data_IF_630735926561
#
_entry.id   IF_630735926561
#
_cell.length_a   1.000
_cell.length_b   1.000
_cell.length_c   1.000
_cell.angle_alpha   90.00
_cell.angle_beta   90.00
_cell.angle_gamma   90.00
#
_symmetry.space_group_name_H-M   'P 1'
#
loop_
_entity.id
_entity.type
_entity.pdbx_description
1 polymer ?
#
# COMPACT_ATOMS: atom_id res chain seq x y z
N UNK A 1 -0.75 5.34 23.19
CA UNK A 1 -2.43 5.80 23.29
C UNK A 1 -3.02 4.40 22.49
N UNK A 2 -2.48 5.00 20.68
CA UNK A 2 -2.88 4.38 19.58
C UNK A 2 -2.95 3.11 19.76
N UNK A 3 -2.08 2.15 20.23
CA UNK A 3 -1.83 1.09 20.50
C UNK A 3 -2.52 0.06 21.32
N UNK A 4 -2.93 0.86 21.97
CA UNK A 4 -4.06 0.71 23.52
C UNK A 4 -5.23 0.48 22.51
N UNK A 5 -5.63 1.42 21.97
CA UNK A 5 -7.13 1.82 21.43
C UNK A 5 -7.20 0.36 20.22
N UNK A 6 -6.56 0.43 19.08
CA UNK A 6 -6.86 -0.53 18.07
C UNK A 6 -6.62 -2.28 18.64
N UNK A 7 -6.17 -2.69 19.59
CA UNK A 7 -6.65 -3.85 20.02
C UNK A 7 -8.11 -4.24 20.09
N UNK A 8 -8.42 -3.20 20.27
CA UNK A 8 -10.33 -3.63 20.02
C UNK A 8 -10.77 -3.78 18.33
N UNK A 9 -9.64 -3.56 17.03
CA UNK A 9 -10.22 -3.72 15.84
C UNK A 9 -9.04 -4.11 15.09
N UNK A 10 -7.93 -3.96 15.14
CA UNK A 10 -6.96 -4.35 14.31
C UNK A 10 -5.79 -5.67 14.77
N UNK A 11 -5.71 -7.13 14.23
CA UNK A 11 -5.01 -7.95 14.28
C UNK A 11 -3.46 -7.08 14.72
N UNK A 12 -2.68 -7.53 15.82
CA UNK A 12 -1.44 -7.94 15.26
C UNK A 12 -1.00 -9.04 14.48
N UNK A 13 -0.37 -8.90 13.59
CA UNK A 13 0.43 -8.96 12.31
C UNK A 13 1.39 -9.73 12.62
N UNK A 14 1.18 -11.43 11.64
CA UNK A 14 2.46 -11.61 12.35
C UNK A 14 4.10 -11.02 11.48
N UNK A 15 5.31 -11.21 11.87
CA UNK A 15 6.00 -11.18 11.49
C UNK A 15 6.55 -12.54 10.79
N UNK A 16 7.05 -12.79 9.66
CA UNK A 16 7.23 -14.12 9.18
C UNK A 16 8.44 -14.17 8.75
N UNK A 17 9.34 -14.90 8.91
CA UNK A 17 10.86 -15.03 8.34
C UNK A 17 10.75 -15.49 6.74
N UNK A 18 11.18 -14.86 5.87
CA UNK A 18 11.57 -15.20 4.36
C UNK A 18 13.16 -15.41 3.94
N UNK A 19 13.68 -15.60 4.36
CA UNK A 19 15.31 -16.01 4.06
C UNK A 19 15.68 -16.32 2.44
N UNK A 20 14.19 -17.21 2.02
CA UNK A 20 14.21 -17.65 0.73
C UNK A 20 14.50 -16.88 -0.38
N UNK A 21 13.84 -15.62 0.18
CA UNK A 21 13.58 -14.75 -1.01
C UNK A 21 15.04 -13.56 -1.32
N UNK A 22 15.50 -13.70 -0.30
CA UNK A 22 16.47 -12.50 -0.54
C UNK A 22 18.10 -13.44 0.14
N UNK A 23 18.73 -14.22 -0.40
CA UNK A 23 19.91 -15.20 0.17
C UNK A 23 20.86 -13.59 0.27
N UNK A 24 21.67 -14.20 1.61
CA UNK A 24 22.62 -13.23 2.54
C UNK A 24 21.77 -11.76 3.15
N UNK A 25 20.67 -12.36 3.25
CA UNK A 25 19.65 -11.19 4.25
C UNK A 25 18.44 -11.93 4.79
N UNK A 26 18.63 -11.93 6.24
CA UNK A 26 17.70 -12.19 6.97
C UNK A 26 16.67 -11.41 6.70
N UNK A 27 15.94 -11.73 6.01
CA UNK A 27 14.47 -11.12 5.64
C UNK A 27 13.46 -11.84 6.39
N UNK A 28 12.56 -10.62 6.85
CA UNK A 28 10.96 -10.93 7.67
C UNK A 28 10.35 -10.30 6.98
N UNK A 29 8.54 -10.73 6.91
CA UNK A 29 7.67 -10.37 6.00
C UNK A 29 6.89 -9.65 7.42
N UNK A 30 6.30 -8.28 7.28
CA UNK A 30 5.24 -7.68 8.60
C UNK A 30 3.50 -7.76 7.76
N UNK A 31 3.07 -9.10 7.72
CA UNK A 31 1.58 -9.32 6.99
C UNK A 31 0.81 -8.26 6.95
N UNK A 32 1.04 -7.31 7.14
CA UNK A 32 -0.41 -6.12 6.90
C UNK A 32 -1.29 -6.78 5.85
N UNK A 33 -1.13 -7.29 4.39
CA UNK A 33 -1.98 -7.83 3.86
C UNK A 33 -2.69 -8.76 4.67
N UNK A 34 -2.37 -9.25 5.80
CA UNK A 34 -3.59 -10.39 6.43
C UNK A 34 -4.38 -9.36 7.41
N UNK A 35 -4.34 -7.63 7.54
CA UNK A 35 -5.15 -7.20 8.54
C UNK A 35 -6.61 -7.71 8.00
N UNK A 36 -7.72 -6.75 9.11
CA UNK A 36 -8.92 -6.89 9.08
C UNK A 36 -9.64 -6.95 7.65
N UNK A 37 -9.24 -5.71 7.31
CA UNK A 37 -9.76 -5.06 5.89
C UNK A 37 -8.86 -5.82 4.75
N UNK A 38 -7.65 -6.43 4.79
CA UNK A 38 -6.86 -6.78 3.83
C UNK A 38 -5.64 -5.73 3.83
N UNK A 39 -5.64 -4.44 4.62
CA UNK A 39 -4.77 -4.12 4.56
C UNK A 39 -4.65 -2.83 5.65
N UNK A 40 -3.02 -2.29 6.09
CA UNK A 40 -3.11 -1.30 7.10
C UNK A 40 -4.12 -0.41 7.91
N UNK A 41 -4.86 0.22 7.05
CA UNK A 41 -5.24 1.22 6.79
C UNK A 41 -6.70 1.23 7.92
N UNK A 42 -7.05 0.61 8.35
CA UNK A 42 -7.87 0.38 9.29
C UNK A 42 -7.21 1.16 10.30
N UNK A 43 -5.89 0.78 10.49
CA UNK A 43 -5.49 1.57 11.82
C UNK A 43 -5.33 2.55 11.75
N UNK A 44 -5.20 3.57 11.13
CA UNK A 44 -5.58 5.15 11.22
C UNK A 44 -6.49 5.49 10.75
N UNK A 45 -7.35 4.61 10.14
CA UNK A 45 -8.48 5.03 10.13
C UNK A 45 -9.59 4.91 11.86
N UNK A 46 -9.48 3.78 12.28
CA UNK A 46 -9.94 3.66 13.50
C UNK A 46 -9.28 4.77 14.53
N UNK A 47 -8.42 4.54 14.86
CA UNK A 47 -7.22 5.36 15.76
C UNK A 47 -8.25 7.05 15.26
N UNK A 48 -8.24 7.40 14.17
CA UNK A 48 -8.56 9.09 13.68
C UNK A 48 -10.18 8.85 14.44
N UNK A 49 -11.12 7.96 14.01
CA UNK A 49 -12.31 8.31 14.39
C UNK A 49 -12.76 7.83 15.66
N UNK A 50 -11.92 7.11 16.41
CA UNK A 50 -11.98 7.10 17.73
C UNK A 50 -11.41 8.02 18.64
N UNK A 51 -11.20 9.44 18.36
CA UNK A 51 -10.79 10.45 19.04
C UNK A 51 -12.03 11.63 18.95
N UNK A 52 -12.53 11.24 17.52
CA UNK A 52 -13.77 12.42 17.35
C UNK A 52 -14.25 12.49 18.87
N UNK A 53 -14.77 13.80 18.93
CA UNK A 53 -15.58 14.39 19.62
C UNK A 53 -17.09 13.86 19.53
N UNK A 54 -17.90 13.85 20.30
CA UNK A 54 -19.26 13.60 20.54
C UNK A 54 -20.24 14.05 19.43
N UNK A 55 -19.93 16.12 19.10
CA UNK A 55 -20.58 16.51 17.97
C UNK A 55 -20.45 15.91 16.60
N UNK A 56 -18.52 15.85 16.28
CA UNK A 56 -18.36 15.11 14.72
C UNK A 56 -18.60 14.27 14.99
N UNK A 57 -19.02 12.85 15.92
CA UNK A 57 -19.51 11.63 15.69
C UNK A 57 -21.05 11.67 15.37
N UNK A 58 -21.48 12.90 16.19
CA UNK A 58 -23.27 12.83 15.60
C UNK A 58 -23.46 13.38 14.12
N UNK A 59 -22.26 14.09 13.54
CA UNK A 59 -22.59 14.61 12.15
C UNK A 59 -21.79 13.41 11.29
N UNK A 60 -20.73 12.66 11.49
CA UNK A 60 -20.48 11.33 10.62
C UNK A 60 -19.15 12.01 10.00
N UNK A 61 -19.08 10.77 9.61
CA UNK A 61 -17.25 10.91 8.30
C UNK A 61 -17.50 10.45 7.19
N UNK A 62 -16.76 11.49 6.44
CA UNK A 62 -16.44 11.44 4.91
C UNK A 62 -15.05 10.89 4.62
N UNK A 63 -15.32 10.45 3.30
CA UNK A 63 -13.17 9.90 2.43
C UNK A 63 -13.34 10.15 1.53
N UNK A 64 -12.78 10.18 0.63
CA UNK A 64 -12.46 10.06 -0.56
C UNK A 64 -11.24 8.60 -1.07
N UNK A 65 -12.20 7.85 -1.89
CA UNK A 65 -10.88 6.71 -1.61
C UNK A 65 -12.12 5.55 -2.38
N UNK A 66 -11.14 4.67 -3.28
CA UNK A 66 -11.79 3.84 -4.26
C UNK A 66 -11.13 2.28 -3.80
N UNK A 67 -10.49 2.51 -2.83
CA UNK A 67 -9.32 0.78 -2.23
C UNK A 67 -9.29 1.15 -0.75
N UNK A 68 -7.86 0.68 -0.45
CA UNK A 68 -7.52 -0.05 1.21
C UNK A 68 -8.60 1.09 2.20
N UNK A 69 -8.09 2.45 2.01
CA UNK A 69 -8.64 3.40 2.74
C UNK A 69 -10.29 3.89 2.86
N UNK A 70 -10.84 3.44 2.11
CA UNK A 70 -12.20 3.48 2.06
C UNK A 70 -12.69 2.15 2.88
N UNK A 71 -12.25 1.09 2.69
CA UNK A 71 -12.64 0.02 3.86
C UNK A 71 -12.26 -0.08 5.04
N UNK A 72 -11.16 0.87 5.00
CA UNK A 72 -10.50 1.10 7.10
C UNK A 72 -11.95 2.06 7.12
N UNK A 73 -12.31 3.15 6.82
CA UNK A 73 -13.15 4.14 7.36
C UNK A 73 -14.62 3.69 7.85
N UNK A 74 -15.22 2.91 6.87
CA UNK A 74 -16.22 2.07 6.56
C UNK A 74 -16.03 1.29 7.90
N UNK A 75 -15.02 0.09 8.20
CA UNK A 75 -15.59 -0.81 9.01
C UNK A 75 -15.14 0.02 10.43
N UNK A 76 -14.38 0.97 10.29
CA UNK A 76 -14.17 2.07 11.49
C UNK A 76 -15.12 2.51 12.00
N UNK A 77 -16.13 3.49 11.41
CA UNK A 77 -17.16 4.12 11.47
C UNK A 77 -17.74 2.80 11.83
N UNK A 78 -18.56 2.11 11.08
CA UNK A 78 -19.57 1.35 11.44
C UNK A 78 -19.18 0.70 12.88
N UNK A 79 -18.04 -0.34 13.04
CA UNK A 79 -17.89 -0.19 14.65
C UNK A 79 -17.68 0.80 15.77
N UNK A 80 -18.11 1.32 15.62
CA UNK A 80 -18.22 3.16 16.44
C UNK A 80 -20.01 3.44 16.13
N UNK A 81 -20.71 3.00 15.71
CA UNK A 81 -21.98 3.37 15.21
C UNK A 81 -22.12 4.55 14.74
N UNK A 82 -20.95 4.68 13.87
CA UNK A 82 -20.95 6.21 13.11
C UNK A 82 -21.19 6.30 12.11
N UNK A 83 -22.24 7.11 11.13
CA UNK A 83 -22.44 7.47 9.65
C UNK A 83 -21.11 7.47 9.11
N UNK A 84 -21.17 6.71 7.98
CA UNK A 84 -19.81 6.86 7.34
C UNK A 84 -20.14 7.23 5.60
N UNK A 85 -19.55 8.34 4.88
CA UNK A 85 -19.77 8.32 3.14
C UNK A 85 -18.42 8.21 2.63
N UNK A 86 -18.39 7.21 1.49
CA UNK A 86 -17.14 7.43 1.17
C UNK A 86 -17.28 7.64 -0.42
N UNK A 87 -16.97 8.75 -1.34
CA UNK A 87 -16.95 9.48 -2.47
C UNK A 87 -16.17 8.31 -3.44
N UNK A 88 -16.40 7.97 -4.39
CA UNK A 88 -16.03 7.14 -5.30
C UNK A 88 -15.93 7.87 -6.92
N UNK A 89 -14.57 7.58 -7.82
CA UNK A 89 -15.13 7.84 -9.02
C UNK A 89 -16.37 6.68 -9.72
N UNK A 90 -17.14 7.00 -10.54
CA UNK A 90 -17.88 6.09 -11.00
C UNK A 90 -17.49 4.61 -11.84
N UNK A 91 -16.57 5.14 -12.15
CA UNK A 91 -15.12 3.68 -13.00
C UNK A 91 -14.42 2.98 -11.54
N UNK A 92 -14.58 3.58 -10.10
CA UNK A 92 -14.05 2.13 -9.36
C UNK A 92 -14.70 0.73 -9.55
N UNK A 93 -13.84 0.07 -9.47
CA UNK A 93 -14.07 -1.44 -9.96
C UNK A 93 -14.88 -1.75 -8.62
N UNK A 94 -15.96 -2.55 -9.14
CA UNK A 94 -17.43 -3.08 -9.03
C UNK A 94 -17.09 -3.87 -7.41
N UNK A 95 -15.99 -4.42 -7.64
CA UNK A 95 -16.02 -5.26 -6.19
C UNK A 95 -15.25 -4.79 -5.07
N UNK A 96 -14.78 -3.46 -5.28
CA UNK A 96 -14.17 -2.22 -4.14
C UNK A 96 -15.42 -1.56 -3.41
N UNK A 97 -16.84 -1.30 -4.84
CA UNK A 97 -17.16 -0.58 -4.33
C UNK A 97 -18.38 -1.36 -3.48
N UNK A 98 -18.94 -2.33 -3.43
CA UNK A 98 -19.41 -3.58 -2.69
C UNK A 98 -18.89 -4.10 -1.44
N UNK A 99 -17.41 -4.23 -1.49
CA UNK A 99 -16.76 -4.25 -0.12
C UNK A 99 -16.89 -3.10 0.43
N UNK A 100 -17.17 -1.77 0.17
CA UNK A 100 -17.00 -0.46 0.89
C UNK A 100 -18.71 -0.58 1.66
N UNK A 101 -19.79 -0.70 0.61
CA UNK A 101 -21.02 -0.62 1.06
C UNK A 101 -21.08 -1.94 2.39
N UNK A 102 -20.57 -3.05 2.00
CA UNK A 102 -21.20 -4.69 2.62
C UNK A 102 -20.09 -4.41 3.86
N UNK A 103 -19.42 -3.32 4.36
CA UNK A 103 -18.88 -2.30 5.66
C UNK A 103 -19.68 -1.57 6.00
N UNK A 104 -20.74 -0.94 5.57
CA UNK A 104 -21.72 -0.07 6.37
C UNK A 104 -21.58 1.44 6.12
N UNK A 105 -20.55 1.74 4.74
CA UNK A 105 -20.63 3.18 4.31
C UNK A 105 -21.73 3.19 3.40
N UNK A 106 -22.49 4.49 3.17
CA UNK A 106 -22.67 4.68 1.84
C UNK A 106 -21.63 5.47 1.54
N UNK A 107 -21.80 4.98 -0.36
CA UNK A 107 -20.83 5.25 -1.13
C UNK A 107 -21.68 5.95 -2.38
N UNK A 108 -21.09 7.48 -2.38
CA UNK A 108 -21.45 8.22 -3.74
C UNK A 108 -20.37 8.35 -4.47
N UNK A 109 -21.08 7.82 -5.66
CA UNK A 109 -20.24 7.28 -7.05
C UNK A 109 -20.35 8.52 -8.00
N UNK A 110 -19.07 9.48 -8.19
CA UNK A 110 -19.00 10.45 -8.66
C UNK A 110 -18.14 10.53 -10.15
N UNK A 111 -19.00 10.90 -11.12
CA UNK A 111 -18.67 11.04 -12.77
C UNK A 111 -17.43 11.71 -12.70
N UNK A 112 -16.19 10.66 -13.20
CA UNK A 112 -15.14 11.69 -13.66
C UNK A 112 -14.13 10.54 -12.86
N UNK A 113 -12.91 11.71 -12.46
CA UNK A 113 -11.49 11.06 -11.72
C UNK A 113 -11.87 10.95 -10.70
N UNK A 114 -10.47 10.73 -10.15
CA UNK A 114 -10.46 10.79 -8.82
C UNK A 114 -10.27 12.09 -7.54
N UNK A 115 -9.60 13.05 -8.37
CA UNK A 115 -9.99 14.77 -8.17
C UNK A 115 -11.43 14.80 -8.16
N UNK A 116 -12.31 14.63 -9.03
CA UNK A 116 -13.71 15.19 -9.02
C UNK A 116 -14.09 14.13 -7.74
N UNK A 117 -14.21 12.76 -7.45
CA UNK A 117 -14.47 12.18 -6.17
C UNK A 117 -14.18 13.28 -4.87
N UNK A 118 -12.48 13.31 -4.38
CA UNK A 118 -12.04 14.53 -3.96
C UNK A 118 -13.24 15.69 -3.63
N UNK A 119 -13.45 16.63 -4.66
CA UNK A 119 -14.67 17.51 -4.63
C UNK A 119 -15.50 17.36 -4.12
N UNK A 120 -16.15 16.51 -4.56
CA UNK A 120 -17.51 15.90 -4.21
C UNK A 120 -17.38 15.89 -2.77
N UNK A 121 -16.32 14.86 -2.39
CA UNK A 121 -16.40 15.00 -0.91
C UNK A 121 -16.20 16.18 0.05
N UNK A 122 -15.61 17.14 -0.66
CA UNK A 122 -14.97 17.99 0.27
C UNK A 122 -16.28 19.17 0.34
N UNK A 123 -17.40 19.36 -0.57
CA UNK A 123 -18.34 20.18 -1.22
C UNK A 123 -19.61 19.41 0.08
N UNK A 124 -19.62 18.21 0.57
CA UNK A 124 -20.20 17.33 1.13
C UNK A 124 -19.96 17.66 2.74
N UNK A 125 -18.60 17.58 2.78
CA UNK A 125 -18.22 18.03 4.36
C UNK A 125 -18.58 19.27 4.56
N UNK A 126 -18.51 20.09 3.70
CA UNK A 126 -18.98 21.76 3.82
C UNK A 126 -20.96 22.05 4.21
N UNK A 127 -21.49 21.23 3.78
CA UNK A 127 -22.99 21.10 3.25
C UNK A 127 -23.34 20.12 5.11
N UNK A 128 -22.63 19.33 5.04
CA UNK A 128 -23.21 18.24 6.17
C UNK A 128 -22.54 18.86 7.54
N UNK A 129 -21.15 19.05 7.91
CA UNK A 129 -20.42 19.12 8.35
C UNK A 129 -19.69 17.96 9.08
N UNK A 130 -19.81 16.69 7.96
CA UNK A 130 -19.11 15.33 8.58
C UNK A 130 -17.64 15.69 8.40
N UNK A 131 -16.78 15.06 9.51
CA UNK A 131 -15.51 15.00 9.41
C UNK A 131 -14.79 14.62 8.67
N UNK A 132 -13.85 15.11 7.79
CA UNK A 132 -13.30 14.46 6.95
C UNK A 132 -12.00 13.24 7.33
N UNK A 133 -11.81 12.29 6.96
CA UNK A 133 -10.90 11.73 7.31
C UNK A 133 -9.69 10.96 5.83
N UNK A 134 -9.28 12.17 6.08
CA UNK A 134 -8.00 11.79 5.28
C UNK A 134 -6.99 10.50 5.39
N UNK A 135 -6.97 10.27 3.72
CA UNK A 135 -5.82 8.64 4.01
C UNK A 135 -4.70 8.75 4.05
N UNK A 136 -3.65 9.96 4.37
CA UNK A 136 -2.20 9.95 4.97
C UNK A 136 -2.14 11.25 5.70
N UNK A 137 -2.34 12.27 5.54
CA UNK A 137 -1.99 13.70 6.15
C UNK A 137 -2.48 14.05 7.10
N UNK A 138 -2.68 13.36 8.07
CA UNK A 138 -3.41 13.65 9.63
C UNK A 138 -2.56 13.03 10.34
N UNK A 139 -2.38 13.52 11.53
CA UNK A 139 -1.59 13.38 12.48
C UNK A 139 -1.91 12.00 13.21
N UNK A 140 -3.27 11.98 13.63
CA UNK A 140 -3.89 10.83 14.25
C UNK A 140 -4.05 9.52 13.33
N UNK A 141 -4.00 10.07 12.01
CA UNK A 141 -3.90 8.79 11.10
C UNK A 141 -2.73 8.31 10.78
N UNK A 142 -1.67 8.69 11.15
CA UNK A 142 -0.31 8.80 11.00
C UNK A 142 0.13 7.96 12.63
N UNK A 143 -0.54 8.50 13.64
CA UNK A 143 -0.25 7.85 14.78
C UNK A 143 -0.81 6.15 15.18
N UNK A 144 -1.85 6.06 14.20
CA UNK A 144 -2.44 4.96 14.08
C UNK A 144 -1.55 3.64 13.36
N UNK A 145 -1.16 4.49 12.09
CA UNK A 145 -0.42 3.48 11.35
C UNK A 145 1.01 3.20 12.34
N UNK A 146 1.73 3.94 13.46
CA UNK A 146 2.88 3.85 13.50
C UNK A 146 3.03 2.68 14.79
N UNK A 147 1.67 2.37 14.99
CA UNK A 147 1.46 1.02 15.72
C UNK A 147 2.22 -0.38 15.22
N UNK A 148 2.30 -0.14 13.84
CA UNK A 148 3.11 -1.46 13.24
C UNK A 148 4.56 -0.83 13.88
N UNK A 149 5.48 0.12 13.36
CA UNK A 149 6.26 0.32 13.62
C UNK A 149 6.91 -0.47 15.26
N UNK A 150 5.93 -0.10 16.36
CA UNK A 150 5.69 -0.54 17.79
C UNK A 150 6.05 -2.24 17.66
N UNK A 151 4.81 -3.06 16.95
CA UNK A 151 4.67 -4.77 16.72
C UNK A 151 6.08 -4.81 16.20
N UNK A 152 6.76 -4.31 15.29
CA UNK A 152 7.66 -4.76 14.65
C UNK A 152 9.32 -4.70 15.54
N UNK A 153 9.17 -3.59 16.56
CA UNK A 153 10.44 -3.72 17.65
C UNK A 153 9.92 -4.88 18.80
N UNK A 154 9.11 -5.08 18.85
CA UNK A 154 8.15 -6.48 19.88
C UNK A 154 8.33 -7.40 19.79
N UNK A 155 8.52 -7.61 17.87
CA UNK A 155 8.72 -9.47 17.49
C UNK A 155 10.13 -9.14 17.16
N UNK A 156 10.66 -8.59 16.74
CA UNK A 156 11.96 -8.50 16.46
C UNK A 156 12.93 -7.46 16.56
N UNK A 157 13.32 -7.52 18.49
CA UNK A 157 13.75 -6.25 18.92
C UNK A 157 15.19 -6.01 18.81
N UNK A 158 15.86 -6.89 17.83
CA UNK A 158 17.40 -6.84 17.59
C UNK A 158 17.26 -6.83 15.11
N UNK A 159 16.00 -5.94 14.78
CA UNK A 159 15.67 -5.33 13.61
C UNK A 159 16.91 -3.95 13.67
N UNK A 160 18.02 -4.65 12.28
CA UNK A 160 19.05 -3.50 11.66
C UNK A 160 17.87 -2.63 10.87
N UNK A 161 16.99 -3.20 10.18
CA UNK A 161 16.20 -2.27 9.17
C UNK A 161 14.56 -2.59 8.72
N UNK A 162 14.14 -1.40 8.27
CA UNK A 162 12.65 -1.36 7.85
C UNK A 162 12.47 -0.73 6.52
N UNK A 163 11.36 -2.06 5.58
CA UNK A 163 11.27 -0.95 4.45
C UNK A 163 10.05 -1.07 4.54
N UNK A 164 9.69 0.26 3.68
CA UNK A 164 8.22 0.79 4.09
C UNK A 164 7.74 0.94 2.57
N UNK A 165 6.74 0.58 2.01
CA UNK A 165 6.06 1.61 0.77
C UNK A 165 5.18 2.76 0.97
N UNK A 166 5.79 4.03 -0.05
CA UNK A 166 5.34 4.99 0.08
C UNK A 166 4.36 5.42 -1.18
N UNK A 167 3.47 5.94 -0.80
CA UNK A 167 2.28 6.90 -1.66
C UNK A 167 2.64 8.11 -0.77
N UNK A 168 1.20 9.02 -0.64
CA UNK A 168 1.29 9.78 0.58
C UNK A 168 2.30 10.20 1.71
N UNK A 169 2.65 8.94 2.04
CA UNK A 169 3.70 8.93 3.29
C UNK A 169 3.07 8.71 4.80
N UNK A 170 2.00 8.36 4.99
CA UNK A 170 1.50 8.42 6.55
C UNK A 170 1.80 7.33 7.20
N UNK A 171 2.26 6.41 6.05
CA UNK A 171 2.33 4.78 6.41
C UNK A 171 3.84 4.84 7.16
N UNK A 172 4.80 4.90 5.97
CA UNK A 172 6.07 5.13 6.56
C UNK A 172 6.51 6.99 7.65
N UNK A 173 5.94 7.84 7.56
CA UNK A 173 6.20 8.71 8.67
C UNK A 173 5.75 7.99 10.28
N UNK A 174 4.31 7.27 10.91
CA UNK A 174 4.15 6.65 11.51
C UNK A 174 5.28 5.52 12.20
N UNK A 175 5.21 4.57 10.87
CA UNK A 175 6.39 3.61 11.14
C UNK A 175 7.39 4.70 11.61
N UNK A 176 8.20 5.08 10.47
CA UNK A 176 9.32 5.60 11.14
C UNK A 176 9.36 6.62 12.02
N UNK A 177 8.47 7.18 12.58
CA UNK A 177 8.68 8.08 14.06
C UNK A 177 8.51 7.11 15.30
N UNK A 178 8.10 5.92 15.01
CA UNK A 178 7.66 4.93 15.97
C UNK A 178 8.83 4.63 16.42
N UNK A 179 9.45 3.73 15.53
CA UNK A 179 10.97 3.09 15.49
C UNK A 179 11.74 3.88 15.37
N UNK A 180 12.21 5.34 15.23
CA UNK A 180 13.35 6.15 15.55
C UNK A 180 13.32 6.90 16.83
N UNK A 181 12.00 7.09 17.41
CA UNK A 181 11.85 7.50 19.10
C UNK A 181 12.66 6.87 20.02
N UNK A 182 11.89 5.21 19.72
CA UNK A 182 12.97 4.26 20.24
C UNK A 182 14.10 3.25 20.05
N UNK A 183 14.69 3.41 18.63
CA UNK A 183 15.74 2.72 18.65
C UNK A 183 16.43 3.52 17.06
N UNK A 184 17.34 4.34 16.81
CA UNK A 184 17.39 5.43 16.10
C UNK A 184 18.29 5.14 15.45
N UNK A 185 19.14 3.52 16.01
CA UNK A 185 19.76 3.35 14.84
C UNK A 185 19.10 2.41 13.65
N UNK A 186 18.11 1.93 13.98
CA UNK A 186 17.43 1.71 12.96
C UNK A 186 17.34 2.00 11.59
N UNK A 187 17.44 1.29 10.22
CA UNK A 187 17.40 2.04 8.99
C UNK A 187 15.98 1.53 9.04
N UNK A 188 15.23 3.09 8.22
CA UNK A 188 14.33 3.30 7.48
C UNK A 188 14.70 3.74 6.23
N UNK A 189 13.75 2.30 4.99
CA UNK A 189 13.93 2.67 4.01
C UNK A 189 12.14 2.73 2.93
N UNK A 190 12.19 4.01 2.36
CA UNK A 190 11.05 4.06 1.52
C UNK A 190 11.22 3.40 0.53
N UNK A 191 9.85 2.89 -0.21
CA UNK A 191 9.90 2.47 -1.98
C UNK A 191 9.02 3.31 -2.39
N UNK A 192 8.83 3.51 -3.51
CA UNK A 192 7.81 4.08 -4.24
C UNK A 192 7.88 3.38 -5.46
N UNK A 193 6.17 3.13 -6.39
CA UNK A 193 6.76 2.80 -8.02
C UNK A 193 7.78 3.76 -8.82
N UNK A 194 8.59 3.45 -9.58
CA UNK A 194 8.88 4.77 -10.45
C UNK A 194 8.00 5.29 -11.22
N UNK A 195 6.86 4.94 -11.83
CA UNK A 195 5.58 5.44 -11.97
C UNK A 195 4.85 6.83 -11.59
N UNK A 196 5.12 6.81 -10.06
CA UNK A 196 4.85 7.69 -9.05
C UNK A 196 5.58 7.88 -8.19
N UNK A 197 6.82 8.41 -8.26
CA UNK A 197 7.97 9.47 -7.74
C UNK A 197 8.14 10.17 -6.72
N UNK A 198 6.41 10.96 -6.25
CA UNK A 198 6.47 12.09 -6.17
C UNK A 198 7.12 12.42 -4.63
N UNK A 199 7.06 11.28 -3.48
CA UNK A 199 7.66 11.63 -2.16
C UNK A 199 9.57 11.20 -2.11
N UNK A 200 9.64 10.65 -3.74
CA UNK A 200 11.30 10.35 -3.28
C UNK A 200 11.43 11.56 -4.44
N UNK A 201 10.91 12.09 -5.15
CA UNK A 201 11.96 13.23 -5.96
C UNK A 201 11.84 14.53 -4.60
N UNK A 202 10.70 14.85 -4.13
CA UNK A 202 10.67 15.42 -2.64
C UNK A 202 11.84 15.41 -1.81
N UNK A 203 12.03 14.37 -1.73
CA UNK A 203 13.25 13.55 -0.61
C UNK A 203 14.43 14.23 -1.06
N UNK A 204 15.32 14.23 -2.46
CA UNK A 204 16.36 13.79 -2.50
C UNK A 204 16.07 15.64 -3.12
N UNK A 205 15.22 16.13 -3.62
CA UNK A 205 15.40 17.09 -4.30
C UNK A 205 15.35 18.30 -3.06
N UNK A 206 14.67 17.95 -1.82
CA UNK A 206 14.74 18.59 -0.90
C UNK A 206 12.97 20.01 -1.24
N UNK A 207 12.72 19.30 -2.02
CA UNK A 207 11.66 20.57 -2.49
C UNK A 207 10.13 19.64 -2.63
N UNK A 208 9.27 20.38 -2.27
CA UNK A 208 7.53 20.11 -2.41
C UNK A 208 7.15 20.08 -3.24
N UNK A 209 6.85 18.83 -4.42
CA UNK A 209 6.66 19.05 -5.45
C UNK A 209 4.94 18.31 -5.97
N UNK A 210 3.89 18.42 -7.07
CA UNK A 210 3.07 17.79 -7.23
C UNK A 210 3.91 17.51 -8.59
N UNK A 211 3.78 15.74 -8.45
CA UNK A 211 3.86 15.16 -9.86
C UNK A 211 2.76 15.38 -11.49
N UNK A 212 3.02 15.66 -12.42
CA UNK A 212 2.05 16.20 -13.69
C UNK A 212 1.37 14.37 -13.66
N UNK A 213 1.92 13.37 -13.35
CA UNK A 213 0.97 11.98 -13.53
C UNK A 213 1.89 11.43 -12.65
N UNK A 214 1.03 10.47 -12.22
CA UNK A 214 1.12 9.01 -11.22
C UNK A 214 0.86 8.23 -12.11
N UNK A 215 1.55 6.98 -12.69
CA UNK A 215 0.96 5.97 -13.46
C UNK A 215 1.84 4.50 -12.91
N UNK A 216 1.06 4.14 -12.45
CA UNK A 216 1.63 2.48 -11.65
C UNK A 216 0.18 1.56 -11.37
N UNK A 217 0.42 0.25 -11.88
CA UNK A 217 -0.78 -0.85 -11.04
C UNK A 217 -0.46 -0.73 -9.37
N UNK A 218 0.40 -0.18 -8.75
CA UNK A 218 0.33 -0.05 -7.46
C UNK A 218 -0.53 0.67 -7.32
N UNK A 219 -2.12 0.85 -7.33
CA UNK A 219 -3.02 1.79 -6.89
C UNK A 219 -3.04 2.40 -5.45
N UNK A 220 -2.73 1.57 -4.46
CA UNK A 220 -3.14 2.17 -3.34
C UNK A 220 -1.45 2.81 -2.93
N UNK A 221 -0.36 3.31 -3.92
CA UNK A 221 0.47 4.40 -4.03
C UNK A 221 0.78 4.96 -4.91
N UNK A 222 -0.30 5.39 -6.02
CA UNK A 222 -0.13 6.16 -7.25
C UNK A 222 -0.69 7.67 -6.63
N UNK A 223 -0.02 8.23 -5.75
CA UNK A 223 0.08 9.63 -5.26
C UNK A 223 0.88 10.56 -6.15
N UNK A 224 0.35 11.72 -6.65
CA UNK A 224 1.19 12.98 -7.22
C UNK A 224 1.40 13.70 -6.25
N UNK A 225 1.03 14.18 -5.00
CA UNK A 225 1.43 15.14 -4.08
C UNK A 225 1.66 14.29 -2.76
N UNK A 226 2.64 14.36 -2.49
CA UNK A 226 3.46 14.14 -0.95
C UNK A 226 2.13 15.09 0.40
N UNK A 227 1.95 14.53 1.28
CA UNK A 227 0.95 15.17 2.25
C UNK A 227 2.12 16.27 2.47
N UNK A 228 1.78 17.43 3.13
CA UNK A 228 2.83 18.19 3.63
C UNK A 228 3.63 17.97 5.17
N UNK A 229 2.84 17.09 5.89
CA UNK A 229 2.80 17.09 7.64
C UNK A 229 3.86 15.73 6.97
N UNK A 230 3.64 14.68 6.54
CA UNK A 230 4.42 13.48 5.84
C UNK A 230 5.60 13.60 5.41
N UNK A 231 5.78 14.36 4.31
CA UNK A 231 6.84 14.84 3.90
C UNK A 231 7.66 15.54 4.89
N UNK A 232 7.14 16.12 6.04
CA UNK A 232 8.33 16.47 6.69
C UNK A 232 8.78 15.68 7.81
N UNK A 233 8.00 14.87 8.13
CA UNK A 233 8.21 13.47 9.16
C UNK A 233 9.20 12.72 8.45
N UNK A 234 9.16 12.59 6.79
CA UNK A 234 9.88 11.51 6.00
C UNK A 234 11.17 12.30 6.02
N UNK A 235 11.33 13.65 5.11
CA UNK A 235 12.50 14.18 5.85
C UNK A 235 13.39 14.17 6.58
N UNK A 236 12.71 14.25 8.09
CA UNK A 236 13.11 13.73 9.21
C UNK A 236 13.82 12.58 10.17
N UNK A 237 13.05 11.44 9.43
CA UNK A 237 12.61 9.78 10.38
C UNK A 237 13.12 8.86 9.31
N UNK A 238 13.32 9.05 8.10
CA UNK A 238 13.46 7.95 6.47
C UNK A 238 14.76 8.16 6.51
N UNK A 239 15.80 7.14 6.18
CA UNK A 239 16.94 6.97 5.62
C UNK A 239 16.88 7.69 4.31
N UNK A 240 16.57 6.65 3.61
CA UNK A 240 16.72 6.55 1.96
C UNK A 240 15.29 6.07 1.53
N UNK A 241 14.95 6.53 0.47
CA UNK A 241 14.55 6.71 -0.48
C UNK A 241 14.23 5.81 -2.01
N UNK A 242 13.76 5.00 -2.35
CA UNK A 242 14.29 4.31 -3.71
C UNK A 242 13.07 3.98 -4.55
N UNK A 243 12.94 3.70 -5.74
CA UNK A 243 12.21 3.43 -6.27
C UNK A 243 12.66 1.79 -7.08
N UNK A 244 11.06 1.40 -7.55
CA UNK A 244 11.26 0.07 -8.22
C UNK A 244 10.24 -0.06 -9.36
N UNK A 245 10.19 -0.91 -10.84
CA UNK A 245 9.81 -0.42 -11.44
C UNK A 245 8.39 -1.38 -11.60
N UNK A 246 7.18 -1.44 -12.95
CA UNK A 246 6.47 -2.50 -12.62
C UNK A 246 7.08 -3.71 -13.16
N UNK A 247 7.54 -4.18 -13.63
CA UNK A 247 8.56 -5.83 -13.39
C UNK A 247 9.13 -6.10 -12.09
N UNK A 248 9.61 -4.88 -11.74
CA UNK A 248 10.33 -5.43 -10.45
C UNK A 248 8.80 -5.99 -9.16
N UNK A 249 8.34 -4.84 -9.44
CA UNK A 249 6.92 -4.97 -8.48
C UNK A 249 6.23 -6.35 -8.99
N UNK A 250 5.86 -6.96 -9.82
CA UNK A 250 5.06 -8.42 -10.66
C UNK A 250 6.31 -9.22 -10.53
N UNK A 251 7.07 -9.04 -10.32
CA UNK A 251 7.79 -10.01 -10.03
C UNK A 251 8.05 -10.38 -8.09
N UNK A 252 8.14 -9.34 -7.58
CA UNK A 252 8.05 -9.37 -6.40
C UNK A 252 6.85 -10.39 -5.92
N UNK A 253 5.30 -9.89 -6.05
CA UNK A 253 4.24 -10.51 -5.95
C UNK A 253 4.17 -11.95 -6.18
N UNK A 254 4.66 -12.37 -7.49
CA UNK A 254 5.22 -13.91 -7.64
C UNK A 254 6.20 -14.56 -6.81
N UNK A 255 7.04 -13.83 -6.53
CA UNK A 255 7.73 -14.64 -5.40
C UNK A 255 7.31 -14.54 -3.85
N UNK A 256 6.48 -13.73 -3.56
CA UNK A 256 5.54 -13.86 -2.79
C UNK A 256 4.45 -15.24 -2.50
N UNK A 257 3.56 -15.09 -3.63
CA UNK A 257 2.80 -16.22 -4.30
C UNK A 257 3.62 -17.25 -3.71
N UNK A 258 4.87 -17.84 -4.23
CA UNK A 258 5.30 -19.00 -4.43
C UNK A 258 6.02 -19.16 -3.46
N UNK A 259 6.90 -18.66 -3.03
CA UNK A 259 8.04 -18.93 -2.05
C UNK A 259 7.60 -18.68 -0.58
N UNK A 260 6.56 -18.25 -0.21
CA UNK A 260 5.61 -17.83 1.22
C UNK A 260 3.88 -17.58 1.09
N UNK A 261 3.42 -17.87 -0.17
CA UNK A 261 1.81 -18.59 0.16
C UNK A 261 0.98 -17.14 0.59
N UNK A 262 1.61 -15.90 0.62
CA UNK A 262 1.28 -14.96 0.61
C UNK A 262 0.87 -14.19 -1.07
N UNK A 263 -0.62 -13.93 -0.83
CA UNK A 263 -0.87 -12.45 -2.06
C UNK A 263 -0.83 -10.78 -1.37
N UNK A 264 0.04 -9.86 -1.94
CA UNK A 264 -0.08 -8.86 -2.05
C UNK A 264 -0.14 -7.88 -3.13
N UNK A 265 -0.63 -7.02 -2.77
CA UNK A 265 -1.17 -6.00 -3.98
C UNK A 265 0.15 -5.18 -4.76
N UNK A 266 0.11 -4.23 -5.88
CA UNK A 266 1.26 -4.09 -6.23
C UNK A 266 1.87 -2.70 -5.21
N UNK A 267 1.34 -2.36 -4.22
CA UNK A 267 1.63 -1.33 -3.33
C UNK A 267 2.76 -1.75 -2.18
N UNK A 268 1.80 -3.13 -1.39
CA UNK A 268 2.40 -4.33 -0.62
C UNK A 268 3.56 -5.28 -1.09
N UNK A 269 3.86 -4.85 -1.91
CA UNK A 269 4.98 -5.96 -3.05
C UNK A 269 6.42 -5.08 -3.23
N UNK A 270 5.81 -3.57 -3.20
CA UNK A 270 7.40 -2.79 -3.06
C UNK A 270 8.12 -2.84 -2.50
N UNK A 271 8.40 -3.42 -1.05
CA UNK A 271 9.85 -3.73 -0.07
C UNK A 271 10.18 -4.98 -0.27
N UNK A 272 9.53 -5.88 -0.79
CA UNK A 272 10.00 -6.93 -1.76
C UNK A 272 11.02 -6.99 -2.47
N UNK A 273 10.64 -6.06 -3.68
CA UNK A 273 11.12 -6.03 -4.66
C UNK A 273 12.17 -4.98 -4.84
N UNK A 274 12.16 -3.94 -3.73
CA UNK A 274 13.39 -2.89 -3.68
C UNK A 274 14.56 -4.06 -2.71
N UNK A 275 14.49 -4.99 -2.12
CA UNK A 275 14.94 -6.48 -1.80
C UNK A 275 15.56 -6.93 -2.43
N UNK A 276 14.47 -7.81 -3.32
CA UNK A 276 15.11 -8.49 -4.32
C UNK A 276 16.16 -7.92 -5.29
N UNK A 277 16.20 -6.79 -5.81
CA UNK A 277 16.63 -6.33 -7.17
C UNK A 277 17.47 -5.36 -6.39
N UNK A 278 18.26 -5.36 -5.14
CA UNK A 278 19.33 -5.34 -4.50
C UNK A 278 19.32 -3.51 -4.66
N UNK A 279 17.96 -2.83 -4.32
CA UNK A 279 18.09 -1.54 -4.58
C UNK A 279 18.75 -1.01 -3.26
N UNK A 280 18.95 -1.82 -2.05
CA UNK A 280 19.01 -1.38 -0.83
C UNK A 280 20.17 -2.00 -0.21
N UNK A 281 21.31 -1.67 0.74
CA UNK A 281 22.53 -1.88 1.55
C UNK A 281 22.15 -3.26 2.48
N UNK A 282 21.57 -4.16 2.21
CA UNK A 282 20.44 -5.22 3.13
C UNK A 282 21.81 -6.38 3.56
N UNK A 283 22.70 -6.76 3.24
CA UNK A 283 23.90 -8.03 3.43
C UNK A 283 24.20 -8.23 4.57
N UNK A 284 23.79 -8.72 5.51
CA UNK A 284 23.89 -9.23 6.92
C UNK A 284 23.09 -8.93 7.65
N UNK A 285 22.21 -7.78 7.63
CA UNK A 285 21.37 -7.32 7.97
C UNK A 285 20.07 -7.61 8.28
N UNK A 286 19.00 -7.57 9.53
CA UNK A 286 17.68 -8.52 9.88
C UNK A 286 16.82 -7.24 9.21
N UNK A 287 16.42 -7.67 8.32
CA UNK A 287 15.38 -6.54 7.47
C UNK A 287 13.73 -7.00 7.73
N UNK A 288 12.69 -6.05 7.90
CA UNK A 288 11.60 -5.94 7.47
C UNK A 288 10.90 -5.44 6.19
N UNK A 289 10.62 -6.05 5.92
CA UNK A 289 9.41 -5.82 4.55
C UNK A 289 8.30 -5.64 5.09
N UNK A 290 7.43 -4.69 4.77
CA UNK A 290 5.94 -4.24 5.32
C UNK A 290 5.05 -4.35 4.23
N UNK A 291 4.68 -5.70 4.29
CA UNK A 291 3.81 -6.41 3.35
C UNK A 291 2.23 -5.19 3.73
N UNK A 292 1.85 -4.09 3.31
CA UNK A 292 1.06 -3.26 3.71
C UNK A 292 0.14 -3.22 3.40
N UNK A 293 -0.89 -4.21 2.68
CA UNK A 293 -2.12 -4.56 1.67
C UNK A 293 -2.11 -5.68 0.75
N UNK A 294 -3.26 -6.74 0.36
CA UNK A 294 -3.34 -7.72 -0.50
C UNK A 294 -4.86 -7.42 -1.40
N UNK A 295 -5.19 -6.41 -1.61
CA UNK A 295 -6.61 -6.33 -1.88
C UNK A 295 -6.69 -6.26 -3.43
N UNK A 296 -5.31 -6.82 -3.95
CA UNK A 296 -5.36 -7.16 -5.73
C UNK A 296 -6.64 -7.81 -6.10
N UNK A 297 -7.11 -6.39 -7.35
CA UNK A 297 -7.81 -7.33 -8.22
C UNK A 297 -7.27 -8.42 -8.98
N UNK A 298 -8.10 -9.89 -9.16
CA UNK A 298 -8.05 -11.12 -9.78
C UNK A 298 -7.69 -10.78 -11.07
N UNK A 299 -8.41 -9.96 -11.82
CA UNK A 299 -7.93 -9.18 -13.24
C UNK A 299 -6.32 -9.09 -13.24
N UNK A 300 -6.23 -8.09 -12.20
CA UNK A 300 -4.50 -7.35 -12.28
C UNK A 300 -4.11 -8.78 -12.14
N UNK A 301 -3.97 -9.31 -10.71
CA UNK A 301 -3.46 -10.51 -10.26
C UNK A 301 -2.88 -11.39 -11.85
N UNK A 302 -3.62 -11.94 -12.37
CA UNK A 302 -3.59 -12.50 -13.71
C UNK A 302 -2.46 -11.96 -14.63
N UNK A 303 -3.05 -10.91 -14.87
CA UNK A 303 -1.52 -10.09 -15.54
C UNK A 303 -0.60 -10.05 -14.90
N UNK A 304 -0.19 -9.32 -14.17
CA UNK A 304 0.96 -9.73 -13.17
C UNK A 304 1.67 -11.06 -12.84
N UNK A 305 1.20 -11.78 -12.54
CA UNK A 305 1.15 -13.33 -12.72
C UNK A 305 2.06 -13.66 -13.99
N UNK A 306 1.35 -13.32 -15.44
CA UNK A 306 1.87 -13.61 -16.91
C UNK A 306 2.87 -13.30 -17.11
N UNK A 307 2.96 -11.80 -16.40
CA UNK A 307 4.43 -10.54 -16.66
C UNK A 307 5.21 -11.40 -15.96
N UNK A 308 5.07 -11.41 -14.57
CA UNK A 308 6.36 -12.46 -13.70
C UNK A 308 6.64 -13.44 -14.48
N UNK A 309 6.38 -14.05 -14.85
CA UNK A 309 6.80 -15.27 -15.52
C UNK A 309 7.61 -14.88 -16.67
N UNK A 310 6.63 -14.48 -17.55
CA UNK A 310 7.73 -13.86 -18.85
C UNK A 310 9.45 -12.80 -18.52
N UNK A 311 9.32 -12.22 -16.99
CA UNK A 311 10.08 -11.76 -16.97
C UNK A 311 11.46 -12.55 -15.89
N UNK A 312 10.90 -13.68 -15.40
CA UNK A 312 11.66 -14.71 -15.15
C UNK A 312 11.96 -16.07 -16.12
N UNK A 313 11.92 -15.71 -17.45
CA UNK A 313 12.16 -16.39 -18.63
C UNK A 313 11.42 -17.92 -18.53
N UNK A 314 10.31 -18.06 -17.59
CA UNK A 314 9.43 -19.05 -17.29
C UNK A 314 8.18 -19.10 -18.25
N UNK A 315 8.12 -18.28 -19.19
CA UNK A 315 7.17 -17.81 -20.43
C UNK A 315 7.45 -17.21 -21.32
N UNK A 316 7.17 -17.47 -22.27
CA UNK A 316 7.60 -16.75 -23.97
C UNK A 316 6.24 -16.90 -24.63
N UNK A 317 5.93 -15.81 -25.05
CA UNK A 317 5.15 -15.70 -26.45
C UNK A 317 6.05 -15.23 -27.75
N UNK A 318 5.77 -16.30 -29.05
CA UNK A 318 6.42 -16.45 -29.85
C UNK A 318 5.15 -16.07 -31.07
N UNK A 319 5.62 -15.05 -32.19
CA UNK A 319 4.84 -14.64 -32.63
C UNK A 319 5.35 -15.15 -34.35
N UNK A 320 4.68 -16.02 -34.69
CA UNK A 320 5.41 -16.96 -36.03
C UNK A 320 4.18 -16.58 -37.03
N UNK A 321 5.08 -16.19 -38.11
CA UNK A 321 3.87 -15.73 -39.30
C UNK A 321 4.39 -17.07 -40.25
N UNK A 322 3.35 -17.52 -40.58
CA UNK A 322 3.00 -18.63 -41.55
C UNK A 322 2.45 -18.57 -42.81
N UNK A 323 2.88 -19.24 -43.61
CA UNK A 323 1.98 -19.32 -45.43
C UNK A 323 1.02 -20.28 -44.98
N UNK A 324 0.17 -19.87 -45.30
CA UNK A 324 -1.20 -20.72 -45.12
C UNK A 324 -1.48 -21.85 -46.27
N UNK A 325 -0.50 -23.06 -46.07
CA UNK A 325 -0.04 -24.18 -46.48
C UNK A 325 -0.10 -25.29 -45.34
N UNK A 326 -0.50 -26.60 -45.78
CA UNK A 326 -0.35 -27.81 -45.36
C UNK A 326 0.88 -28.07 -44.64
N UNK A 327 0.69 -28.46 -43.24
CA UNK A 327 2.40 -29.00 -42.61
C UNK A 327 3.20 -27.74 -42.36
N UNK A 328 2.55 -26.70 -42.15
CA UNK A 328 3.66 -25.84 -41.72
C UNK A 328 3.51 -25.52 -39.89
N UNK A 329 2.00 -25.73 -39.23
CA UNK A 329 2.20 -25.90 -37.99
C UNK A 329 2.53 -27.17 -37.52
N UNK A 330 2.63 -28.51 -38.68
CA UNK A 330 3.53 -29.37 -37.55
C UNK A 330 5.27 -28.90 -37.98
N UNK A 331 5.85 -28.29 -38.28
CA UNK A 331 7.31 -27.83 -38.75
C UNK A 331 6.78 -27.14 -37.39
N UNK A 332 6.37 -26.09 -37.31
CA UNK A 332 6.97 -25.26 -36.13
C UNK A 332 6.35 -25.89 -34.99
N UNK A 333 5.71 -27.14 -34.58
CA UNK A 333 5.59 -27.96 -33.31
C UNK A 333 6.56 -29.05 -33.51
N UNK A 334 6.79 -29.35 -34.31
CA UNK A 334 8.29 -30.23 -34.37
C UNK A 334 9.74 -29.14 -33.65
N UNK A 335 10.18 -27.83 -33.96
CA UNK A 335 10.89 -26.79 -33.75
C UNK A 335 11.02 -26.77 -32.37
N UNK A 336 9.79 -26.74 -31.98
CA UNK A 336 8.77 -25.96 -30.61
C UNK A 336 9.60 -27.01 -29.10
N UNK A 337 8.96 -28.16 -29.78
CA UNK A 337 8.78 -29.82 -29.14
C UNK A 337 10.15 -30.37 -28.56
#
# INVERSE_FOLDING_TARGET
HAKFVLKQVARKTDLIAATRLCPGTDLYLKTENLQVTGSFKVRGAYYKISQLSAEERAKGVIACSAGNHAQGVALAATRMGIKSVVCMPDGAPIMKVESTKRLGAEVELVKGTYDDAHDRAVELQEQTGMTFIHPYDDELVIAGQGTIGLEILDQLPDVDAVIVPIGGGGLISGVAFAIKSLRPEVKIYGVQAAGAPSMEHAFHDHKYETLDSAVTFADGIAVKTPGETTFDMVSQYVDEIVTVSEDEIAAAILALMENQKLVAEGAGATPVAAALFGKLPLAGKKTVCLISGGNIDVNILSRVITRGLVMSGRKTNLMIALEDKPGQLSLVSDIVS
#
